data_IF_952658999444
#
_entry.id   IF_952658999444
#
_cell.length_a   1.000
_cell.length_b   1.000
_cell.length_c   1.000
_cell.angle_alpha   90.00
_cell.angle_beta   90.00
_cell.angle_gamma   90.00
#
_symmetry.space_group_name_H-M   'P 1'
#
loop_
_entity.id
_entity.type
_entity.pdbx_description
1 polymer ?
#
# COMPACT_ATOMS: atom_id res chain seq x y z
N UNK A 1 -15.32 -16.22 -1.94
CA UNK A 1 -14.07 -15.45 -1.56
C UNK A 1 -13.55 -14.54 -2.89
N UNK A 2 -13.60 -14.57 -3.93
CA UNK A 2 -12.68 -13.65 -5.16
C UNK A 2 -14.13 -12.38 -5.06
N UNK A 3 -15.46 -12.61 -5.59
CA UNK A 3 -16.53 -11.70 -5.32
C UNK A 3 -16.60 -10.53 -3.83
N UNK A 4 -16.16 -11.86 -2.55
CA UNK A 4 -16.07 -11.48 -1.90
C UNK A 4 -15.28 -9.80 -1.54
N UNK A 5 -13.88 -10.47 -2.22
CA UNK A 5 -12.84 -9.38 -2.17
C UNK A 5 -13.01 -7.71 -2.80
N UNK A 6 -13.65 -8.18 -4.03
CA UNK A 6 -14.53 -6.91 -4.85
C UNK A 6 -14.99 -6.04 -4.29
N UNK A 7 -16.21 -6.47 -3.73
CA UNK A 7 -17.07 -6.19 -2.66
C UNK A 7 -16.13 -5.55 -1.44
N UNK A 8 -15.06 -6.04 -0.96
CA UNK A 8 -14.80 -5.30 0.05
C UNK A 8 -13.87 -4.32 -0.35
N UNK A 9 -13.42 -4.31 -1.22
CA UNK A 9 -12.53 -3.10 -2.03
C UNK A 9 -13.12 -2.33 -2.42
N UNK A 10 -14.43 -2.53 -2.87
CA UNK A 10 -15.06 -1.22 -3.16
C UNK A 10 -15.61 -0.48 -2.33
N UNK A 11 -16.25 -1.21 -1.11
CA UNK A 11 -16.73 -0.41 -0.11
C UNK A 11 -15.90 0.22 0.67
N UNK A 12 -14.32 -0.74 1.23
CA UNK A 12 -13.66 0.15 1.61
C UNK A 12 -12.88 1.45 1.32
N UNK A 13 -12.69 1.26 -0.31
CA UNK A 13 -12.33 2.60 -1.49
C UNK A 13 -13.30 3.58 -1.08
N UNK A 14 -14.63 3.13 -1.06
CA UNK A 14 -15.59 4.25 -0.57
C UNK A 14 -15.74 4.94 0.23
N UNK A 15 -15.45 4.14 1.62
CA UNK A 15 -15.08 4.63 2.78
C UNK A 15 -13.40 5.93 2.94
N UNK A 16 -12.73 5.58 1.84
CA UNK A 16 -11.35 6.37 1.34
C UNK A 16 -11.98 7.81 1.03
N UNK A 17 -12.69 7.28 0.20
CA UNK A 17 -13.51 8.64 -0.86
C UNK A 17 -14.23 9.40 0.50
N UNK A 18 -14.71 9.19 0.67
CA UNK A 18 -16.00 9.34 1.99
C UNK A 18 -15.39 9.83 3.05
N UNK A 19 -13.98 10.16 2.95
CA UNK A 19 -13.38 10.85 4.15
C UNK A 19 -13.18 11.88 4.82
N UNK A 20 -14.14 13.16 4.21
CA UNK A 20 -14.56 14.41 4.78
C UNK A 20 -16.07 14.09 5.40
N UNK A 21 -17.15 13.45 4.91
CA UNK A 21 -18.27 13.63 5.72
C UNK A 21 -18.13 12.70 6.95
N UNK A 22 -17.51 11.55 6.71
CA UNK A 22 -17.56 10.46 7.92
C UNK A 22 -16.64 10.80 8.88
N UNK A 23 -15.81 11.55 8.48
CA UNK A 23 -14.55 12.30 9.50
C UNK A 23 -13.64 10.99 10.08
N UNK A 24 -13.47 10.35 9.34
CA UNK A 24 -12.46 9.03 9.68
C UNK A 24 -11.17 9.28 9.10
N UNK A 25 -9.84 8.88 9.62
CA UNK A 25 -8.70 9.42 9.15
C UNK A 25 -8.41 8.22 7.82
N UNK A 26 -7.78 8.78 6.66
CA UNK A 26 -7.98 8.30 5.43
C UNK A 26 -6.64 6.84 5.57
N UNK A 27 -5.83 7.16 6.21
CA UNK A 27 -4.45 5.84 6.78
C UNK A 27 -5.48 4.76 7.22
N UNK A 28 -5.91 5.45 8.76
CA UNK A 28 -6.48 4.06 9.06
C UNK A 28 -7.37 2.96 8.10
N UNK A 29 -8.04 4.24 7.45
CA UNK A 29 -9.15 2.94 6.86
C UNK A 29 -8.52 2.36 5.66
N UNK A 30 -7.63 3.13 5.04
CA UNK A 30 -6.85 2.25 4.07
C UNK A 30 -6.04 0.91 4.68
N UNK A 31 -5.51 1.53 5.56
CA UNK A 31 -4.59 0.34 6.29
C UNK A 31 -5.56 -1.17 6.84
N UNK A 32 -6.69 -0.54 6.94
CA UNK A 32 -7.61 -1.89 7.52
C UNK A 32 -7.75 -2.41 6.34
N UNK A 33 -8.41 -1.70 5.03
CA UNK A 33 -9.32 -2.05 4.20
C UNK A 33 -7.94 -3.21 3.27
N UNK A 34 -6.62 -2.71 3.64
CA UNK A 34 -5.08 -3.43 2.93
C UNK A 34 -5.27 -4.98 3.51
N UNK A 35 -5.23 -4.54 5.12
CA UNK A 35 -4.96 -5.48 6.35
C UNK A 35 -6.36 -6.73 5.56
N UNK A 36 -7.37 -6.53 5.85
CA UNK A 36 -8.72 -7.27 5.48
C UNK A 36 -8.65 -7.86 4.09
N UNK A 37 -8.16 -7.61 3.32
CA UNK A 37 -8.18 -7.85 1.66
C UNK A 37 -7.04 -8.80 1.49
N UNK A 38 -5.89 -9.03 2.07
CA UNK A 38 -4.42 -9.56 2.62
C UNK A 38 -4.80 -11.01 3.21
N UNK A 39 -5.51 -11.32 4.69
CA UNK A 39 -6.32 -12.04 5.16
C UNK A 39 -7.46 -12.75 4.49
N UNK A 40 -8.17 -11.70 3.47
CA UNK A 40 -9.35 -12.58 2.70
C UNK A 40 -8.25 -13.65 1.37
N UNK A 41 -6.87 -13.29 1.34
CA UNK A 41 -6.53 -13.56 0.06
C UNK A 41 -5.66 -14.58 0.61
N UNK A 42 -5.95 -14.56 2.26
CA UNK A 42 -4.90 -15.94 2.51
C UNK A 42 -5.30 -16.80 3.34
N UNK A 43 -7.19 -16.70 3.39
CA UNK A 43 -7.89 -17.85 3.47
C UNK A 43 -8.23 -18.29 2.09
N UNK A 44 -8.33 -17.79 1.41
CA UNK A 44 -9.63 -17.82 0.31
C UNK A 44 -9.18 -17.69 -1.38
N UNK A 45 -7.75 -16.96 -1.43
CA UNK A 45 -7.14 -16.48 -2.48
C UNK A 45 -6.52 -17.64 -3.53
N UNK A 46 -6.50 -19.07 -3.21
CA UNK A 46 -6.01 -20.06 -3.73
C UNK A 46 -6.62 -20.29 -5.07
N UNK A 47 -7.67 -20.48 -5.58
CA UNK A 47 -8.15 -20.25 -6.38
C UNK A 47 -8.51 -19.70 -7.79
N UNK A 48 -8.38 -18.37 -7.48
CA UNK A 48 -8.66 -17.31 -8.72
C UNK A 48 -7.75 -16.13 -8.67
N UNK A 49 -7.18 -16.01 -7.92
CA UNK A 49 -5.99 -14.44 -7.60
C UNK A 49 -4.31 -15.13 -7.97
N UNK A 50 -4.33 -16.37 -8.04
CA UNK A 50 -2.81 -17.14 -8.13
C UNK A 50 -2.46 -17.43 -9.72
N UNK A 51 -1.74 -16.92 -9.75
CA UNK A 51 -0.91 -17.23 -11.57
C UNK A 51 -0.45 -19.01 -11.02
N UNK A 52 -0.65 -20.20 -11.76
CA UNK A 52 -0.61 -21.59 -10.83
C UNK A 52 0.98 -21.22 -11.43
N UNK A 53 1.50 -20.74 -12.56
CA UNK A 53 2.83 -21.19 -12.85
C UNK A 53 3.71 -20.37 -11.44
N UNK A 54 3.84 -19.36 -10.90
CA UNK A 54 4.86 -18.74 -9.89
C UNK A 54 4.43 -19.46 -8.56
N UNK A 55 3.63 -20.09 -8.49
CA UNK A 55 3.18 -20.91 -7.19
C UNK A 55 3.92 -22.34 -7.26
N UNK A 56 3.50 -22.82 -8.71
CA UNK A 56 4.73 -23.91 -9.01
C UNK A 56 6.11 -23.88 -9.16
N UNK A 57 6.51 -22.68 -9.19
CA UNK A 57 8.18 -23.08 -9.25
C UNK A 57 8.50 -22.71 -7.88
N UNK A 58 7.32 -21.94 -7.35
CA UNK A 58 8.18 -22.19 -5.83
C UNK A 58 8.34 -23.27 -4.94
N UNK A 59 7.32 -24.23 -5.46
CA UNK A 59 7.13 -25.44 -4.50
C UNK A 59 8.27 -26.25 -5.06
N UNK A 60 8.69 -25.96 -6.22
CA UNK A 60 10.04 -26.41 -7.06
C UNK A 60 11.32 -26.12 -5.89
N UNK A 61 11.44 -24.86 -5.56
CA UNK A 61 12.99 -24.60 -5.31
C UNK A 61 12.73 -24.83 -3.79
N UNK A 62 11.34 -24.93 -2.70
CA UNK A 62 11.13 -24.92 -1.96
C UNK A 62 10.22 -26.01 -1.18
N UNK A 63 11.11 -27.36 -1.13
CA UNK A 63 10.17 -28.69 -1.41
C UNK A 63 9.13 -28.67 0.46
N UNK A 64 8.18 -28.71 0.70
CA UNK A 64 7.76 -28.51 1.72
C UNK A 64 6.93 -27.42 2.08
N UNK A 65 7.01 -26.21 1.16
CA UNK A 65 6.48 -24.82 1.37
C UNK A 65 5.29 -25.14 0.77
N UNK A 66 3.66 -24.24 1.53
CA UNK A 66 2.69 -24.46 1.26
C UNK A 66 2.03 -22.91 0.91
N UNK A 67 0.86 -22.34 -0.03
CA UNK A 67 0.67 -21.64 -0.37
C UNK A 67 0.90 -20.20 1.00
N UNK A 68 0.40 -20.49 1.55
CA UNK A 68 0.78 -19.19 2.57
C UNK A 68 2.14 -18.77 2.54
N UNK A 69 2.80 -19.72 2.46
CA UNK A 69 4.34 -19.22 2.91
C UNK A 69 5.03 -18.45 1.19
N UNK A 70 4.42 -19.38 0.20
CA UNK A 70 4.75 -18.46 -1.12
C UNK A 70 3.87 -17.07 -1.46
N UNK A 71 2.55 -17.07 -0.64
CA UNK A 71 1.63 -15.57 -0.37
C UNK A 71 2.42 -14.66 0.37
N UNK A 72 3.00 -15.07 1.22
CA UNK A 72 3.87 -14.00 2.23
C UNK A 72 5.02 -13.47 1.81
N UNK A 73 5.82 -14.90 1.43
CA UNK A 73 7.31 -14.57 0.65
C UNK A 73 7.29 -13.91 -0.95
N UNK A 74 6.56 -13.98 -1.99
CA UNK A 74 6.20 -13.81 -2.89
C UNK A 74 6.11 -12.67 -3.28
N UNK A 75 4.69 -12.37 -2.64
CA UNK A 75 3.48 -11.17 -3.18
C UNK A 75 3.34 -9.95 -2.05
N UNK A 76 3.42 -10.86 -0.78
CA UNK A 76 3.14 -9.57 0.23
C UNK A 76 4.74 -9.19 0.37
N UNK A 77 6.10 -9.52 0.66
CA UNK A 77 6.85 -8.75 0.77
C UNK A 77 7.41 -7.75 0.16
N UNK A 78 7.02 -8.29 -1.52
CA UNK A 78 7.07 -7.81 -2.82
C UNK A 78 6.05 -6.32 -2.68
N UNK A 79 5.07 -6.37 -2.63
CA UNK A 79 4.40 -5.40 -2.66
C UNK A 79 4.14 -4.38 -1.54
N UNK A 80 4.81 -4.76 -0.28
CA UNK A 80 5.12 -4.09 0.91
C UNK A 80 6.23 -3.54 0.64
N UNK A 81 7.41 -3.60 0.12
CA UNK A 81 8.74 -3.60 -0.46
C UNK A 81 8.71 -2.10 -0.92
N UNK A 82 8.23 -2.47 -2.58
CA UNK A 82 7.63 -0.86 -3.47
C UNK A 82 7.06 0.14 -2.53
N UNK A 83 6.06 -0.21 -1.95
CA UNK A 83 5.08 0.94 -1.11
C UNK A 83 5.88 1.04 -0.34
N UNK A 84 7.46 0.50 0.70
CA UNK A 84 7.80 1.46 1.36
C UNK A 84 8.68 1.82 1.05
N UNK A 85 9.40 1.62 0.05
CA UNK A 85 10.39 2.79 -1.06
C UNK A 85 9.72 3.86 -1.26
N UNK A 86 8.23 3.87 -1.83
CA UNK A 86 7.93 5.20 -1.96
C UNK A 86 7.02 5.60 -0.87
N UNK A 87 7.23 5.19 0.47
CA UNK A 87 6.97 5.90 1.61
C UNK A 87 8.18 6.45 2.49
N UNK A 88 9.56 5.91 2.52
CA UNK A 88 10.46 6.33 2.51
C UNK A 88 10.76 7.47 1.63
N UNK A 89 10.72 7.30 0.69
CA UNK A 89 11.24 8.61 -0.43
C UNK A 89 10.60 9.69 0.18
N UNK A 90 8.83 9.76 0.04
CA UNK A 90 8.68 10.87 0.61
C UNK A 90 8.71 11.71 1.63
N UNK A 91 9.12 10.33 2.92
CA UNK A 91 9.65 10.62 4.36
C UNK A 91 10.76 11.50 3.90
N UNK A 92 11.57 11.34 3.58
CA UNK A 92 12.77 11.98 3.68
C UNK A 92 12.42 13.29 2.84
N UNK A 93 11.76 13.37 1.41
CA UNK A 93 10.99 14.18 0.51
C UNK A 93 10.48 15.34 1.53
N UNK A 94 9.63 15.29 2.20
CA UNK A 94 8.74 16.03 2.95
C UNK A 94 9.55 16.19 3.98
N UNK A 95 10.38 15.71 5.06
CA UNK A 95 10.95 15.95 5.83
C UNK A 95 12.55 17.39 5.54
N UNK A 96 12.92 17.13 4.18
CA UNK A 96 14.32 17.92 3.63
C UNK A 96 13.07 19.40 3.59
N UNK A 97 11.96 19.37 2.69
CA UNK A 97 11.58 20.41 2.39
C UNK A 97 11.25 21.19 3.60
N UNK A 98 10.66 20.22 4.88
CA UNK A 98 10.22 21.25 6.44
C UNK A 98 11.68 21.74 6.71
N UNK A 99 12.48 21.49 6.58
CA UNK A 99 13.87 21.60 7.61
C UNK A 99 14.19 23.06 6.34
N UNK A 100 14.45 22.74 5.12
CA UNK A 100 14.49 24.17 4.16
C UNK A 100 13.68 24.92 4.72
N UNK A 101 12.48 24.94 4.80
CA UNK A 101 11.06 26.01 5.00
C UNK A 101 11.45 26.34 6.52
N UNK A 102 11.87 25.95 7.36
CA UNK A 102 11.92 26.34 8.84
C UNK A 102 13.01 26.89 8.96
N UNK A 103 14.51 26.89 8.00
CA UNK A 103 15.67 27.41 8.10
C UNK A 103 15.19 29.02 7.16
N UNK A 104 14.11 28.97 6.64
CA UNK A 104 13.34 30.20 5.79
C UNK A 104 14.50 30.02 4.19
N UNK A 105 14.97 29.17 3.92
CA UNK A 105 15.65 28.54 2.85
C UNK A 105 14.38 28.78 1.73
N UNK A 106 13.51 28.76 1.93
CA UNK A 106 12.29 29.45 0.65
C UNK A 106 11.96 30.39 0.29
N UNK A 107 12.28 31.46 1.59
CA UNK A 107 11.89 32.66 1.19
C UNK A 107 13.30 33.19 0.24
N UNK A 108 14.16 32.86 0.05
CA UNK A 108 15.35 34.10 -1.00
C UNK A 108 14.32 33.79 -2.40
N UNK A 109 14.09 32.17 -2.47
CA UNK A 109 13.33 32.05 -3.96
C UNK A 109 12.01 32.96 -4.26
N UNK A 110 11.20 32.91 -2.92
CA UNK A 110 9.62 33.59 -3.03
C UNK A 110 10.09 34.83 -2.95
N UNK A 111 10.51 35.69 -2.42
CA UNK A 111 11.02 37.06 -2.46
C UNK A 111 11.01 37.73 -3.80
N UNK A 112 11.51 37.09 -4.61
CA UNK A 112 12.03 36.95 -5.99
C UNK A 112 11.12 36.88 -6.94
N UNK A 113 9.77 36.22 -6.83
CA UNK A 113 8.65 36.03 -7.56
C UNK A 113 7.83 36.81 -7.29
N UNK A 114 7.34 37.83 -8.18
CA UNK A 114 6.51 39.00 -8.38
C UNK A 114 5.25 38.36 -9.03
N UNK A 115 4.13 37.99 -8.33
CA UNK A 115 2.91 37.59 -8.68
C UNK A 115 2.39 39.04 -8.60
N UNK A 116 0.97 39.06 -9.86
CA UNK A 116 0.81 40.06 -10.06
C UNK A 116 -1.02 39.71 -9.38
#
# INVERSE_FOLDING_TARGET
>A
MFVFMIVLFVVGYTFIALEHPLKINKSATALLLAVFLWVCAAIGGEGVLVSTDSLRDYMMSNPGSGYLDWLVHSKLIHALGEVSEIIFFLLGAMTIVELIDTQGGFKIITDKIQTT
#
